data_IF_480328705165
#
_entry.id   IF_480328705165
#
_cell.length_a   1.000
_cell.length_b   1.000
_cell.length_c   1.000
_cell.angle_alpha   90.00
_cell.angle_beta   90.00
_cell.angle_gamma   90.00
#
_symmetry.space_group_name_H-M   'P 1'
#
loop_
_entity.id
_entity.type
_entity.pdbx_description
1 polymer ?
#
# COMPACT_ATOMS: atom_id res chain seq x y z
N UNK A 1 -23.21 31.17 26.65
CA UNK A 1 -21.94 31.71 26.94
C UNK A 1 -21.56 30.49 27.83
N UNK A 2 -19.95 29.74 27.15
CA UNK A 2 -19.67 28.43 27.94
C UNK A 2 -18.52 28.43 27.69
N UNK A 3 -17.91 28.82 28.90
CA UNK A 3 -16.22 28.87 29.15
C UNK A 3 -15.44 27.83 28.67
N UNK A 4 -14.90 27.65 27.80
CA UNK A 4 -14.02 26.74 27.57
C UNK A 4 -12.20 26.75 28.12
N UNK A 5 -12.10 26.18 29.07
CA UNK A 5 -10.12 26.44 29.37
C UNK A 5 -9.58 25.65 28.74
N UNK A 6 -8.38 25.84 27.99
CA UNK A 6 -7.42 24.96 27.25
C UNK A 6 -6.19 24.96 27.82
N UNK A 7 -5.99 23.66 28.54
CA UNK A 7 -5.06 23.12 29.84
C UNK A 7 -3.42 22.57 28.30
N UNK A 8 -2.59 23.63 28.34
CA UNK A 8 -1.63 22.99 27.89
C UNK A 8 -1.20 22.02 28.49
N UNK A 9 -0.11 21.14 27.92
CA UNK A 9 0.91 19.97 28.37
C UNK A 9 2.27 20.13 28.43
N UNK A 10 3.20 19.95 29.16
CA UNK A 10 4.42 19.99 29.33
C UNK A 10 5.29 19.62 28.36
N UNK A 11 6.46 20.38 27.57
CA UNK A 11 7.53 19.76 26.92
C UNK A 11 8.43 18.79 27.55
N UNK A 12 8.87 17.27 26.26
CA UNK A 12 9.78 16.73 27.24
C UNK A 12 11.37 17.16 26.65
N UNK A 13 11.91 17.78 27.55
CA UNK A 13 13.68 17.42 26.74
C UNK A 13 14.34 15.94 26.61
N UNK A 14 15.01 16.40 25.33
CA UNK A 14 15.63 14.50 25.21
C UNK A 14 17.33 14.74 25.40
N UNK A 15 18.04 14.56 25.95
CA UNK A 15 19.10 14.62 26.40
C UNK A 15 20.16 13.63 25.43
N UNK A 16 21.15 13.79 24.91
CA UNK A 16 21.79 13.07 24.01
C UNK A 16 23.51 12.93 24.63
N UNK A 17 24.11 11.37 24.84
CA UNK A 17 24.71 10.74 25.42
C UNK A 17 25.86 9.72 24.66
N UNK A 18 26.78 10.48 23.89
CA UNK A 18 28.03 9.94 23.47
C UNK A 18 28.84 9.37 24.31
N UNK A 19 29.76 8.00 24.28
CA UNK A 19 30.59 7.84 24.54
C UNK A 19 31.66 7.20 23.69
N UNK A 20 32.63 7.37 23.55
CA UNK A 20 33.83 6.91 22.79
C UNK A 20 34.49 5.77 23.52
N UNK A 21 34.98 4.68 23.09
CA UNK A 21 35.62 3.71 23.73
C UNK A 21 36.63 2.87 22.51
N UNK A 22 37.58 2.81 22.31
CA UNK A 22 37.85 1.87 21.19
C UNK A 22 39.33 0.69 22.21
N UNK A 23 38.86 -0.42 21.90
CA UNK A 23 39.55 -1.54 22.77
C UNK A 23 40.57 -2.29 21.74
N UNK A 24 41.61 -2.65 21.28
CA UNK A 24 42.23 -3.06 20.74
C UNK A 24 42.52 -4.97 20.78
N UNK A 25 41.67 -5.67 20.07
CA UNK A 25 42.06 -7.25 20.01
C UNK A 25 42.71 -7.86 19.62
N UNK A 26 44.20 -8.79 20.26
CA UNK A 26 44.92 -9.51 19.47
C UNK A 26 44.24 -11.07 18.99
N UNK A 27 44.67 -10.92 17.35
CA UNK A 27 44.02 -12.24 17.10
C UNK A 27 44.74 -13.25 18.18
N UNK A 28 44.29 -14.53 18.36
CA UNK A 28 44.42 -15.60 17.74
C UNK A 28 43.85 -16.88 17.36
N UNK A 29 44.19 -17.66 16.01
CA UNK A 29 43.61 -18.38 15.12
C UNK A 29 43.62 -19.29 16.18
N UNK A 30 42.53 -20.16 16.15
CA UNK A 30 42.22 -21.84 16.49
C UNK A 30 41.25 -22.17 15.08
N UNK A 31 41.82 -23.19 14.39
CA UNK A 31 40.55 -23.79 13.08
C UNK A 31 39.29 -24.09 13.53
N UNK A 32 38.46 -24.47 13.05
CA UNK A 32 37.00 -25.08 13.55
C UNK A 32 37.08 -25.87 12.22
N UNK A 33 36.79 -27.32 12.67
CA UNK A 33 36.14 -28.36 11.90
C UNK A 33 34.68 -27.87 11.48
N UNK A 34 33.88 -28.08 10.20
CA UNK A 34 32.63 -27.96 9.98
C UNK A 34 32.34 -29.19 10.05
N UNK A 35 31.33 -29.58 10.56
CA UNK A 35 30.69 -30.43 9.86
C UNK A 35 29.10 -30.43 9.57
N UNK A 36 29.16 -30.87 8.34
CA UNK A 36 28.42 -30.57 7.39
C UNK A 36 26.59 -31.16 7.39
N UNK A 37 25.75 -30.49 7.26
CA UNK A 37 24.22 -31.05 7.77
C UNK A 37 23.94 -31.93 6.47
N UNK A 38 23.51 -33.09 6.66
CA UNK A 38 22.61 -33.97 5.88
C UNK A 38 21.24 -33.23 5.48
N UNK A 39 21.32 -33.19 4.26
CA UNK A 39 19.79 -32.80 3.11
C UNK A 39 18.76 -34.29 3.28
N UNK A 40 17.63 -34.01 4.12
CA UNK A 40 16.69 -34.99 3.64
C UNK A 40 15.63 -34.44 2.91
N UNK A 41 15.82 -34.84 1.81
CA UNK A 41 15.04 -34.35 0.63
C UNK A 41 13.21 -35.60 0.81
N UNK A 42 12.29 -34.89 0.74
CA UNK A 42 10.98 -35.81 1.06
C UNK A 42 9.98 -35.14 -0.34
N UNK A 43 10.06 -36.22 -1.38
CA UNK A 43 8.81 -35.63 -2.49
C UNK A 43 8.09 -36.90 -2.58
N UNK A 44 6.91 -36.16 -2.67
CA UNK A 44 5.06 -36.89 -2.93
C UNK A 44 5.20 -38.22 -3.54
N UNK A 45 3.99 -38.61 -3.20
CA UNK A 45 2.82 -39.54 -4.03
C UNK A 45 1.54 -39.11 -3.70
N UNK A 46 0.73 -39.51 -4.45
CA UNK A 46 -0.83 -39.99 -3.70
C UNK A 46 -1.30 -41.05 -4.05
N UNK A 47 -2.46 -41.48 -4.42
CA UNK A 47 -3.48 -42.51 -4.11
C UNK A 47 -3.74 -43.74 -3.25
N UNK A 48 -4.81 -43.96 -2.82
CA UNK A 48 -5.81 -45.11 -2.89
C UNK A 48 -5.63 -46.43 -3.27
N UNK A 49 -6.08 -46.97 -1.99
CA UNK A 49 -7.05 -48.48 -2.40
C UNK A 49 -6.57 -49.53 -1.61
N UNK A 50 -7.54 -50.04 -0.66
CA UNK A 50 -7.99 -51.43 -0.40
C UNK A 50 -7.12 -52.77 0.09
N UNK A 51 -7.32 -52.94 1.52
CA UNK A 51 -7.21 -53.89 2.14
C UNK A 51 -6.44 -55.66 1.84
N UNK A 52 -5.89 -56.80 2.41
CA UNK A 52 -5.93 -56.48 3.70
C UNK A 52 -4.52 -57.92 3.85
N UNK A 53 -4.01 -57.56 5.75
CA UNK A 53 -2.92 -58.93 5.97
C UNK A 53 -1.77 -59.38 5.51
N UNK A 54 -1.03 -59.05 6.44
CA UNK A 54 0.68 -59.57 6.67
C UNK A 54 0.89 -59.31 7.98
N UNK A 55 0.86 -60.34 8.93
CA UNK A 55 1.70 -60.38 10.17
C UNK A 55 3.15 -59.70 10.12
N UNK A 56 3.37 -58.79 10.55
CA UNK A 56 4.54 -58.47 10.35
C UNK A 56 5.39 -57.94 11.74
N UNK A 57 6.10 -58.77 12.15
CA UNK A 57 6.87 -59.11 13.69
C UNK A 57 7.86 -57.51 13.58
N UNK A 58 7.56 -56.60 14.44
CA UNK A 58 8.18 -55.33 14.48
C UNK A 58 9.37 -55.46 15.51
N UNK A 59 10.86 -55.70 15.60
CA UNK A 59 11.34 -55.54 16.20
C UNK A 59 11.69 -54.40 17.61
N UNK A 60 11.52 -55.04 18.67
CA UNK A 60 11.45 -54.05 19.87
C UNK A 60 13.43 -53.44 19.75
N UNK A 61 13.05 -52.38 19.58
CA UNK A 61 14.55 -51.73 19.87
C UNK A 61 14.78 -51.47 21.21
N UNK A 62 15.70 -51.97 21.13
CA UNK A 62 16.77 -52.69 22.47
C UNK A 62 17.29 -51.35 22.96
N UNK A 63 16.96 -50.28 23.83
CA UNK A 63 17.98 -49.12 24.08
C UNK A 63 18.62 -49.48 25.20
N UNK A 64 20.00 -50.15 25.29
CA UNK A 64 20.47 -50.58 26.03
C UNK A 64 21.13 -49.43 27.10
N UNK A 65 19.97 -49.36 27.77
CA UNK A 65 20.44 -48.78 29.33
C UNK A 65 21.69 -48.76 29.85
N UNK A 66 22.61 -47.43 29.96
CA UNK A 66 24.03 -47.13 30.23
C UNK A 66 23.72 -47.84 32.36
N UNK A 67 24.33 -48.44 32.12
CA UNK A 67 24.71 -49.47 33.32
C UNK A 67 25.10 -48.71 34.22
N UNK A 68 23.71 -47.69 35.13
CA UNK A 68 23.94 -46.95 36.64
C UNK A 68 24.48 -47.35 37.00
N UNK A 69 25.11 -48.72 37.09
CA UNK A 69 26.03 -49.24 38.46
C UNK A 69 27.45 -48.50 38.64
N UNK A 70 27.94 -47.94 37.22
CA UNK A 70 29.64 -48.31 37.27
C UNK A 70 29.95 -46.50 38.09
N UNK A 71 28.72 -45.36 37.56
CA UNK A 71 28.85 -44.19 38.20
C UNK A 71 29.31 -43.83 39.56
N UNK A 72 27.73 -44.72 40.27
CA UNK A 72 28.39 -45.12 41.65
C UNK A 72 29.27 -45.38 42.28
N UNK A 73 29.83 -46.42 41.86
CA UNK A 73 31.22 -47.37 42.45
C UNK A 73 32.48 -46.40 42.06
N UNK A 74 32.70 -45.44 40.94
CA UNK A 74 33.29 -44.72 40.79
C UNK A 74 33.46 -43.41 42.08
N UNK A 75 32.21 -42.89 42.15
CA UNK A 75 32.28 -41.40 43.23
C UNK A 75 33.19 -41.94 44.94
N UNK A 76 32.56 -43.39 45.03
CA UNK A 76 32.73 -44.02 46.42
C UNK A 76 34.74 -43.82 47.13
N UNK A 77 35.54 -43.96 45.95
CA UNK A 77 36.64 -44.38 46.28
C UNK A 77 37.48 -42.83 46.20
N UNK A 78 36.54 -41.77 45.98
CA UNK A 78 37.71 -40.20 46.21
C UNK A 78 37.61 -39.89 47.42
N UNK A 79 38.55 -39.54 47.73
CA UNK A 79 38.87 -39.23 49.40
C UNK A 79 38.30 -37.57 49.60
N UNK A 80 37.38 -37.77 50.77
CA UNK A 80 36.22 -36.47 50.85
C UNK A 80 36.73 -35.28 50.52
N UNK A 81 38.30 -34.47 50.43
CA UNK A 81 38.99 -33.75 49.61
C UNK A 81 38.68 -33.01 48.19
N UNK A 82 38.63 -34.41 47.12
CA UNK A 82 38.48 -33.81 45.76
C UNK A 82 37.46 -34.06 45.30
N UNK A 83 36.14 -33.90 45.98
CA UNK A 83 35.08 -33.81 46.08
C UNK A 83 34.97 -32.40 45.83
N UNK A 84 35.32 -31.71 46.93
CA UNK A 84 34.99 -30.14 47.33
C UNK A 84 35.95 -29.64 45.77
N UNK A 85 37.54 -30.04 45.76
CA UNK A 85 38.05 -29.35 44.44
C UNK A 85 36.95 -29.69 42.81
N UNK A 86 36.46 -30.94 43.09
CA UNK A 86 36.00 -31.10 41.38
C UNK A 86 34.51 -30.16 41.26
N UNK A 87 33.49 -29.95 42.68
CA UNK A 87 32.82 -28.91 42.76
C UNK A 87 32.90 -27.12 42.47
N UNK A 88 33.45 -27.09 42.86
CA UNK A 88 34.80 -25.39 42.59
C UNK A 88 34.82 -25.85 41.14
N UNK A 89 35.39 -26.79 40.80
CA UNK A 89 36.10 -26.62 39.33
C UNK A 89 34.92 -26.53 38.26
N UNK A 90 33.62 -27.49 38.60
CA UNK A 90 32.68 -27.11 37.62
C UNK A 90 31.74 -26.39 37.78
N UNK A 91 31.80 -25.63 38.89
CA UNK A 91 31.55 -24.59 39.24
C UNK A 91 31.61 -23.33 38.38
N UNK A 92 33.24 -23.04 38.50
CA UNK A 92 34.26 -21.89 38.07
C UNK A 92 33.53 -22.46 36.25
N UNK A 93 33.90 -23.53 35.83
CA UNK A 93 33.60 -24.05 34.46
C UNK A 93 32.13 -23.26 34.58
N UNK A 94 31.01 -23.73 34.74
CA UNK A 94 29.68 -23.34 34.73
C UNK A 94 29.54 -22.00 34.36
N UNK A 95 29.85 -21.29 35.07
CA UNK A 95 29.73 -19.33 35.21
C UNK A 95 30.77 -18.97 34.33
N UNK A 96 31.88 -19.73 33.97
CA UNK A 96 32.65 -19.14 32.48
C UNK A 96 31.60 -19.39 31.37
N UNK A 97 30.96 -20.57 30.88
CA UNK A 97 30.17 -20.99 30.13
C UNK A 97 29.29 -19.78 29.63
N UNK A 98 28.61 -19.79 30.77
CA UNK A 98 27.41 -18.74 30.97
C UNK A 98 28.26 -17.18 30.54
N UNK A 99 29.10 -16.91 31.12
CA UNK A 99 29.37 -15.63 30.64
C UNK A 99 29.53 -15.75 28.93
N UNK A 100 30.12 -16.77 28.24
CA UNK A 100 30.55 -16.81 27.02
C UNK A 100 29.27 -16.24 26.35
N UNK A 101 28.34 -16.91 26.42
CA UNK A 101 26.60 -17.13 26.12
C UNK A 101 26.06 -15.68 26.20
N UNK A 102 26.39 -14.78 27.38
CA UNK A 102 26.04 -13.13 27.26
C UNK A 102 26.70 -12.26 26.43
N UNK A 103 27.50 -12.68 26.54
CA UNK A 103 28.91 -12.15 25.32
C UNK A 103 28.33 -11.89 23.64
N UNK A 104 27.63 -13.02 23.14
CA UNK A 104 27.55 -13.12 21.94
C UNK A 104 26.59 -11.61 21.53
N UNK A 105 27.59 -10.45 20.50
CA UNK A 105 26.50 -9.62 20.67
C UNK A 105 25.69 -9.68 19.90
N UNK A 106 24.31 -9.53 20.46
CA UNK A 106 22.82 -9.73 19.38
C UNK A 106 23.44 -8.52 18.67
N UNK A 107 23.28 -8.92 17.04
CA UNK A 107 23.53 -8.06 16.15
C UNK A 107 22.09 -6.85 16.07
N UNK A 108 21.64 -5.91 16.81
CA UNK A 108 20.96 -5.10 17.07
C UNK A 108 20.50 -4.13 15.97
N UNK A 109 20.57 -5.03 15.04
CA UNK A 109 19.82 -4.47 13.41
C UNK A 109 19.01 -3.50 13.70
N UNK A 110 19.33 -2.04 13.28
CA UNK A 110 19.21 -0.90 13.73
C UNK A 110 17.26 -1.50 12.84
N UNK A 111 16.10 -0.94 13.35
CA UNK A 111 14.95 -0.71 13.04
C UNK A 111 15.11 -0.24 11.86
N UNK A 112 14.94 -0.72 10.87
CA UNK A 112 15.29 0.08 9.36
C UNK A 112 13.69 1.34 9.53
N UNK A 113 14.05 2.01 9.34
CA UNK A 113 13.04 3.24 9.25
C UNK A 113 11.32 3.05 8.22
N UNK A 114 10.27 2.74 9.59
CA UNK A 114 9.45 2.40 8.55
C UNK A 114 8.98 3.76 7.95
N UNK A 115 8.90 3.59 6.40
CA UNK A 115 8.57 4.04 5.39
C UNK A 115 7.34 5.17 5.83
N UNK A 116 6.65 5.81 4.84
CA UNK A 116 5.15 6.69 4.62
C UNK A 116 4.78 6.76 3.16
N UNK A 117 3.52 6.54 3.42
CA UNK A 117 3.08 6.52 2.03
C UNK A 117 1.57 7.60 2.57
N UNK A 118 1.08 8.08 1.54
CA UNK A 118 -0.47 9.11 1.41
C UNK A 118 -0.69 8.37 0.33
N UNK A 119 -1.81 8.23 0.91
CA UNK A 119 -3.20 7.75 -0.56
C UNK A 119 -4.10 8.95 -0.49
N UNK A 120 -4.47 9.30 -1.67
CA UNK A 120 -5.44 10.33 -1.82
C UNK A 120 -6.17 10.17 -3.22
N UNK A 121 -7.45 10.34 -3.01
CA UNK A 121 -8.22 10.50 -4.26
C UNK A 121 -8.40 11.85 -5.34
N UNK A 122 -8.33 12.22 -6.19
CA UNK A 122 -8.32 13.40 -7.11
C UNK A 122 -9.48 13.74 -7.96
N UNK A 123 -10.38 14.92 -8.14
CA UNK A 123 -10.40 16.08 -7.33
C UNK A 123 -10.62 15.41 -5.90
N UNK A 124 -10.35 16.06 -4.40
CA UNK A 124 -10.78 15.79 -3.02
C UNK A 124 -12.13 16.64 -2.96
N UNK A 125 -12.17 17.23 -4.39
CA UNK A 125 -14.41 17.47 -3.75
C UNK A 125 -14.63 17.73 -5.45
N UNK A 126 -16.01 17.02 -5.32
CA UNK A 126 -16.54 17.53 -6.62
C UNK A 126 -17.81 17.60 -6.68
N UNK A 127 -18.48 18.12 -7.92
CA UNK A 127 -19.85 18.64 -8.03
C UNK A 127 -20.23 17.63 -9.38
N UNK A 128 -21.02 16.34 -8.96
CA UNK A 128 -21.68 15.77 -10.28
C UNK A 128 -23.29 15.92 -10.78
N UNK A 129 -23.15 16.72 -11.53
CA UNK A 129 -24.19 16.66 -12.75
C UNK A 129 -24.68 15.29 -13.37
N UNK A 130 -23.68 14.39 -13.40
CA UNK A 130 -23.50 13.40 -14.46
C UNK A 130 -22.53 12.11 -14.09
N UNK A 131 -21.67 11.59 -15.35
CA UNK A 131 -20.46 11.11 -15.32
C UNK A 131 -19.43 12.16 -15.02
N UNK A 132 -18.41 11.63 -13.72
CA UNK A 132 -16.98 12.37 -12.98
C UNK A 132 -15.94 11.15 -13.19
N UNK A 133 -15.24 11.84 -13.63
CA UNK A 133 -13.42 10.85 -13.42
C UNK A 133 -13.10 11.34 -11.96
N UNK A 134 -12.62 10.29 -11.40
CA UNK A 134 -11.76 10.42 -10.13
C UNK A 134 -10.32 9.20 -10.47
N UNK A 135 -8.83 9.97 -9.67
CA UNK A 135 -7.46 9.54 -9.77
C UNK A 135 -7.29 8.72 -8.64
N UNK A 136 -6.69 7.85 -8.33
CA UNK A 136 -6.28 7.16 -6.87
C UNK A 136 -4.56 7.79 -7.25
N UNK A 137 -4.17 8.39 -6.21
CA UNK A 137 -2.46 8.82 -6.49
C UNK A 137 -2.08 8.35 -4.98
N UNK A 138 -0.85 7.82 -5.22
CA UNK A 138 0.05 7.58 -4.24
C UNK A 138 0.95 8.35 -4.22
N UNK A 139 1.63 8.34 -2.87
CA UNK A 139 2.58 9.53 -2.35
C UNK A 139 3.67 8.51 -1.67
N UNK A 140 4.93 8.44 -1.95
CA UNK A 140 5.65 7.41 -0.75
C UNK A 140 7.45 8.13 -0.87
N UNK A 141 7.74 7.77 0.15
CA UNK A 141 8.86 8.45 0.84
C UNK A 141 10.16 6.89 0.35
N UNK A 142 9.80 5.50 -0.13
CA UNK A 142 10.32 4.77 -0.10
C UNK A 142 10.07 3.86 -1.88
N UNK A 143 10.50 3.19 -1.91
CA UNK A 143 10.15 2.54 -3.53
C UNK A 143 9.51 0.82 -3.09
N UNK A 144 7.98 0.87 -3.80
CA UNK A 144 7.07 0.06 -3.28
C UNK A 144 6.81 -1.08 -3.96
N UNK A 145 6.30 -2.01 -3.12
CA UNK A 145 6.58 -3.81 -3.79
C UNK A 145 4.91 -3.92 -4.30
N UNK A 146 4.31 -2.99 -3.39
CA UNK A 146 2.49 -3.90 -3.48
C UNK A 146 2.25 -3.01 -2.70
N UNK A 147 0.65 -2.10 -3.29
CA UNK A 147 -0.28 -1.86 -2.87
C UNK A 147 -1.86 -2.71 -2.68
N UNK A 148 -2.60 -2.29 -1.62
CA UNK A 148 -3.71 -3.21 -1.27
C UNK A 148 -4.29 -1.78 -0.60
N UNK A 149 -5.74 -1.70 -1.44
CA UNK A 149 -6.77 -0.52 -0.69
C UNK A 149 -8.04 -0.69 -0.96
N UNK A 150 -9.29 -0.47 -0.13
CA UNK A 150 -10.25 -0.92 -0.49
C UNK A 150 -11.44 0.38 0.16
N UNK A 151 -12.06 0.67 -1.05
CA UNK A 151 -12.76 2.56 -1.12
C UNK A 151 -14.23 2.46 -0.69
N UNK A 152 -14.66 3.17 -0.04
CA UNK A 152 -15.93 2.99 0.20
C UNK A 152 -16.41 3.99 -0.06
N UNK A 153 -17.71 4.05 -0.64
CA UNK A 153 -18.94 4.91 -1.75
C UNK A 153 -20.24 4.04 -1.34
N UNK A 154 -21.23 5.10 -1.04
CA UNK A 154 -22.68 4.58 -0.95
C UNK A 154 -23.37 4.28 -2.31
N UNK A 155 -24.01 2.96 -2.68
CA UNK A 155 -24.34 2.62 -3.75
C UNK A 155 -26.05 2.75 -4.35
N UNK A 156 -26.65 3.26 -2.96
CA UNK A 156 -27.68 4.39 -2.84
C UNK A 156 -27.80 5.69 -3.76
N UNK A 157 -26.63 5.89 -3.33
CA UNK A 157 -26.19 7.85 -4.15
C UNK A 157 -25.43 8.23 -5.23
N UNK A 158 -24.83 7.28 -5.43
CA UNK A 158 -23.55 6.87 -6.45
C UNK A 158 -23.73 5.31 -7.05
N UNK A 159 -22.55 5.66 -8.39
CA UNK A 159 -22.67 4.11 -8.77
C UNK A 159 -21.41 4.33 -9.60
N UNK A 160 -20.51 3.37 -9.62
CA UNK A 160 -19.48 3.58 -10.76
C UNK A 160 -20.35 3.10 -12.25
N UNK A 161 -19.34 3.37 -13.20
CA UNK A 161 -20.24 3.95 -14.70
C UNK A 161 -19.28 2.75 -16.12
N UNK A 162 -17.68 3.01 -15.22
CA UNK A 162 -16.91 2.10 -15.91
C UNK A 162 -16.18 0.97 -14.91
N UNK A 163 -15.41 -0.31 -15.56
CA UNK A 163 -14.68 -0.51 -14.48
C UNK A 163 -13.26 0.22 -14.31
N UNK A 164 -12.78 -0.05 -13.23
CA UNK A 164 -11.85 1.05 -12.17
C UNK A 164 -10.92 0.32 -13.74
N UNK A 165 -10.02 1.36 -14.18
CA UNK A 165 -8.96 1.39 -15.08
C UNK A 165 -7.69 1.45 -14.27
N UNK A 166 -6.22 0.80 -13.97
CA UNK A 166 -5.52 0.88 -13.01
C UNK A 166 -4.33 0.65 -14.27
N UNK A 167 -3.53 2.03 -14.07
CA UNK A 167 -2.26 2.48 -15.04
C UNK A 167 -1.14 2.44 -14.83
N UNK A 168 -0.16 1.94 -13.72
CA UNK A 168 1.01 2.04 -13.16
C UNK A 168 1.49 1.39 -13.84
N UNK A 169 2.93 1.31 -14.57
CA UNK A 169 3.38 0.84 -15.82
C UNK A 169 4.45 -0.20 -15.27
N UNK A 170 5.00 0.06 -13.54
CA UNK A 170 5.68 -0.72 -12.97
C UNK A 170 4.97 -1.71 -11.94
N UNK A 171 3.85 -1.09 -11.70
CA UNK A 171 3.09 -1.49 -10.43
C UNK A 171 1.48 -2.97 -11.11
N UNK A 172 2.42 -3.73 -11.91
CA UNK A 172 1.76 -4.15 -13.47
C UNK A 172 1.12 -5.81 -13.07
N UNK A 173 1.42 -6.17 -11.90
CA UNK A 173 0.96 -7.49 -11.49
C UNK A 173 -0.66 -6.97 -10.63
N UNK A 174 -1.82 -7.41 -11.81
CA UNK A 174 -2.91 -7.25 -10.89
C UNK A 174 -3.24 -8.68 -10.13
N UNK A 175 -3.67 -8.41 -8.89
CA UNK A 175 -3.67 -9.49 -8.17
C UNK A 175 -5.62 -9.41 -7.32
N UNK A 176 -5.95 -8.48 -7.11
CA UNK A 176 -7.24 -8.03 -6.67
C UNK A 176 -7.70 -6.99 -7.66
N UNK A 177 -9.04 -6.64 -8.21
CA UNK A 177 -9.71 -6.11 -8.68
C UNK A 177 -11.46 -6.28 -8.85
N UNK A 178 -12.31 -5.50 -7.18
CA UNK A 178 -13.65 -6.01 -7.80
C UNK A 178 -14.17 -5.37 -9.11
N UNK A 179 -14.76 -5.94 -9.70
CA UNK A 179 -16.17 -5.64 -11.12
C UNK A 179 -16.87 -4.52 -10.46
N UNK A 180 -16.83 -3.89 -11.51
CA UNK A 180 -18.23 -2.82 -11.59
C UNK A 180 -19.44 -3.41 -11.23
N UNK A 181 -20.21 -4.43 -11.54
CA UNK A 181 -21.35 -5.06 -10.90
C UNK A 181 -21.42 -5.21 -9.55
N UNK A 182 -20.23 -5.95 -9.05
CA UNK A 182 -20.43 -5.94 -7.55
C UNK A 182 -19.71 -4.64 -6.77
N UNK A 183 -18.82 -3.74 -6.97
CA UNK A 183 -18.95 -2.84 -6.38
C UNK A 183 -20.32 -1.81 -6.46
N UNK A 184 -20.90 -1.98 -7.43
CA UNK A 184 -22.28 -1.19 -7.26
C UNK A 184 -23.16 -1.99 -6.42
N UNK A 185 -23.04 -3.01 -6.68
CA UNK A 185 -23.77 -3.90 -5.19
C UNK A 185 -23.24 -3.89 -4.04
N UNK A 186 -22.11 -3.28 -3.70
CA UNK A 186 -21.53 -3.39 -2.26
C UNK A 186 -21.43 -2.02 -1.67
N UNK A 187 -20.71 -1.01 -2.89
CA UNK A 187 -20.57 0.18 -2.21
C UNK A 187 -18.87 0.15 -1.90
N UNK A 188 -18.08 -0.90 -2.57
CA UNK A 188 -16.71 -0.84 -2.39
C UNK A 188 -15.93 -1.28 -3.36
N UNK A 189 -14.81 -0.60 -3.70
CA UNK A 189 -14.03 -1.01 -4.57
C UNK A 189 -12.57 -1.21 -3.85
N UNK A 190 -12.12 -2.39 -4.36
CA UNK A 190 -11.10 -3.34 -3.95
C UNK A 190 -10.04 -3.47 -5.27
N UNK A 191 -8.50 -2.59 -4.59
CA UNK A 191 -7.98 -2.91 -5.55
C UNK A 191 -6.42 -3.69 -5.19
N UNK A 192 -6.11 -4.48 -5.49
CA UNK A 192 -4.50 -4.90 -5.14
C UNK A 192 -3.44 -5.38 -6.39
N UNK A 193 -2.72 -4.49 -6.30
CA UNK A 193 -1.22 -4.76 -7.39
C UNK A 193 -0.02 -4.84 -6.49
N UNK A 194 0.75 -4.97 -7.43
CA UNK A 194 1.87 -5.70 -7.08
C UNK A 194 3.04 -5.33 -8.15
N UNK A 195 4.37 -5.21 -7.92
CA UNK A 195 5.60 -5.09 -8.43
C UNK A 195 5.57 -6.24 -9.49
N UNK A 196 5.81 -6.41 -10.44
CA UNK A 196 6.52 -7.85 -11.43
C UNK A 196 7.74 -8.07 -10.97
N UNK A 197 8.06 -9.22 -10.34
CA UNK A 197 9.34 -9.80 -10.11
C UNK A 197 10.27 -9.35 -11.39
N UNK A 198 10.02 -9.43 -12.54
CA UNK A 198 11.13 -8.95 -13.40
C UNK A 198 11.88 -7.46 -13.58
N UNK A 199 10.72 -6.67 -12.86
CA UNK A 199 10.87 -5.13 -13.02
C UNK A 199 11.43 -4.24 -11.13
N UNK A 200 12.19 -5.48 -10.45
CA UNK A 200 12.05 -4.94 -9.13
C UNK A 200 12.92 -3.89 -8.91
N UNK A 201 13.90 -3.86 -9.46
CA UNK A 201 14.73 -2.14 -9.88
C UNK A 201 14.20 -1.60 -10.21
N UNK A 202 13.03 -1.49 -10.63
CA UNK A 202 11.89 -0.62 -11.15
C UNK A 202 10.71 0.16 -10.24
N UNK A 203 10.73 0.01 -9.07
CA UNK A 203 9.65 -0.16 -7.96
C UNK A 203 9.75 1.46 -7.96
N UNK A 204 8.60 2.35 -8.22
CA UNK A 204 8.11 3.05 -8.14
C UNK A 204 8.29 3.97 -6.83
N UNK A 205 8.43 5.15 -6.80
CA UNK A 205 8.69 6.04 -5.77
C UNK A 205 8.19 7.55 -5.96
N UNK A 206 8.26 8.23 -4.61
CA UNK A 206 7.70 9.90 -4.74
C UNK A 206 6.21 9.96 -4.98
N UNK A 207 5.31 10.27 -5.93
CA UNK A 207 3.99 10.76 -6.00
C UNK A 207 3.68 10.38 -7.74
N UNK A 208 2.47 9.42 -7.76
CA UNK A 208 2.27 8.85 -9.07
C UNK A 208 0.97 8.23 -8.57
N UNK A 209 0.28 8.19 -10.13
CA UNK A 209 -1.32 7.95 -10.26
C UNK A 209 -1.06 6.43 -10.34
N UNK A 210 -2.31 5.81 -9.55
CA UNK A 210 -2.29 4.71 -9.38
C UNK A 210 -3.44 3.74 -10.46
N UNK A 211 -4.69 4.41 -10.31
CA UNK A 211 -5.54 4.13 -10.94
C UNK A 211 -6.63 5.40 -11.22
N UNK A 212 -7.41 4.99 -12.54
CA UNK A 212 -8.80 5.52 -12.80
C UNK A 212 -10.09 5.36 -12.22
N UNK A 213 -10.77 5.94 -11.85
CA UNK A 213 -12.41 5.23 -11.92
C UNK A 213 -13.52 6.71 -12.05
N UNK A 214 -14.61 5.95 -12.87
CA UNK A 214 -15.65 7.04 -13.40
C UNK A 214 -17.18 6.64 -12.12
N UNK A 215 -17.35 7.94 -11.54
CA UNK A 215 -18.65 7.86 -10.92
C UNK A 215 -19.61 9.01 -11.29
N UNK A 216 -21.07 8.05 -11.44
CA UNK A 216 -22.21 8.98 -11.31
C UNK A 216 -23.02 8.70 -10.36
N UNK A 217 -24.14 9.90 -10.14
CA UNK A 217 -25.23 9.88 -8.90
C UNK A 217 -26.17 8.56 -9.84
N UNK A 218 -26.18 7.95 -8.04
CA UNK A 218 -27.25 6.54 -8.44
C UNK A 218 -28.79 7.40 -7.79
N UNK A 219 -28.91 8.52 -7.56
CA UNK A 219 -30.36 9.35 -6.85
C UNK A 219 -30.31 10.22 -8.08
N UNK A 220 -31.71 11.07 -7.97
CA UNK A 220 -32.50 12.03 -8.37
C UNK A 220 -32.78 12.94 -7.12
N UNK A 221 -32.32 12.82 -6.03
CA UNK A 221 -32.21 13.56 -5.23
C UNK A 221 -31.41 14.86 -5.18
N UNK A 222 -31.92 15.93 -4.73
CA UNK A 222 -31.12 17.40 -5.41
C UNK A 222 -30.10 17.81 -3.68
N UNK A 223 -29.24 18.23 -4.22
CA UNK A 223 -28.31 18.61 -3.27
C UNK A 223 -27.35 17.96 -2.37
N UNK A 224 -27.40 16.21 -2.47
CA UNK A 224 -26.80 15.53 -1.31
C UNK A 224 -25.24 15.36 -1.51
N UNK A 225 -24.76 15.56 -0.53
CA UNK A 225 -23.27 14.86 -0.25
C UNK A 225 -23.50 14.21 0.20
N UNK A 226 -22.40 13.24 -0.47
CA UNK A 226 -21.29 12.37 0.47
C UNK A 226 -19.89 12.02 0.04
N UNK A 227 -19.62 11.02 0.44
CA UNK A 227 -18.18 10.63 0.58
C UNK A 227 -17.73 9.91 0.14
N UNK A 228 -16.52 9.73 -0.39
CA UNK A 228 -15.54 8.79 -1.25
C UNK A 228 -14.21 8.49 0.00
N UNK A 229 -13.73 6.82 1.27
CA UNK A 229 -13.44 6.79 1.66
C UNK A 229 -12.54 5.71 1.74
N UNK A 230 -11.92 5.78 2.11
CA UNK A 230 -10.51 4.52 2.15
C UNK A 230 -10.99 3.74 3.49
N UNK A 231 -11.03 2.38 3.60
CA UNK A 231 -11.59 1.45 4.25
C UNK A 231 -9.58 0.72 4.81
N UNK A 232 -9.76 2.03 6.38
CA UNK A 232 -8.35 1.55 7.31
C UNK A 232 -7.78 0.34 7.29
N UNK A 233 -8.56 -1.07 7.75
CA UNK A 233 -8.49 -2.03 8.12
C UNK A 233 -8.06 -2.88 6.76
N UNK A 234 -8.21 -1.94 5.73
CA UNK A 234 -7.32 -2.79 4.49
C UNK A 234 -6.67 -2.02 3.49
N UNK A 235 -5.92 -0.99 3.85
CA UNK A 235 -4.96 -0.33 3.77
C UNK A 235 -3.55 -0.75 4.23
N UNK A 236 -2.93 -1.45 2.99
CA UNK A 236 -1.60 -1.88 3.12
C UNK A 236 -0.53 -1.72 1.64
N UNK A 237 0.43 -0.76 2.11
CA UNK A 237 1.62 -0.59 1.35
C UNK A 237 2.73 -1.41 1.77
N UNK A 238 3.49 -1.88 0.88
CA UNK A 238 4.57 -2.74 1.09
C UNK A 238 5.83 -2.37 0.50
N UNK A 239 6.99 -2.00 0.86
CA UNK A 239 7.93 -1.52 0.28
C UNK A 239 8.87 -2.66 -0.17
N UNK A 240 9.99 -2.17 -1.40
CA UNK A 240 10.49 -3.29 -1.70
C UNK A 240 11.27 -3.96 -0.83
N UNK A 241 11.78 -3.27 0.02
CA UNK A 241 12.50 -4.11 1.20
C UNK A 241 11.15 -5.31 2.25
N UNK A 242 9.77 -5.40 1.62
CA UNK A 242 8.99 -6.21 2.41
C UNK A 242 8.68 -5.84 3.62
N UNK A 243 8.53 -4.49 3.98
CA UNK A 243 7.95 -4.07 5.07
C UNK A 243 6.90 -3.14 5.01
N UNK A 244 5.91 -3.32 5.71
CA UNK A 244 4.68 -2.33 5.96
C UNK A 244 4.96 -0.85 5.74
N UNK A 245 4.80 -0.03 5.23
CA UNK A 245 4.32 1.50 5.50
C UNK A 245 3.40 2.03 6.27
N UNK A 246 3.99 3.14 6.83
CA UNK A 246 2.78 3.56 7.55
C UNK A 246 1.98 4.85 6.53
N UNK A 247 0.62 4.58 6.31
CA UNK A 247 -0.15 4.60 5.39
C UNK A 247 -1.51 6.01 6.28
N UNK A 248 -1.37 6.96 5.11
CA UNK A 248 -2.28 8.63 5.43
C UNK A 248 -3.23 8.03 4.65
N UNK A 249 -4.06 8.38 4.76
CA UNK A 249 -5.57 8.21 3.39
C UNK A 249 -6.12 9.96 3.43
N UNK A 250 -6.40 10.42 2.39
CA UNK A 250 -6.79 11.41 2.00
C UNK A 250 -8.24 11.35 1.03
N UNK A 251 -9.36 11.44 1.45
CA UNK A 251 -10.68 11.40 1.07
C UNK A 251 -11.46 12.11 0.09
N UNK A 252 -12.64 12.26 -0.51
CA UNK A 252 -13.09 12.78 -1.65
C UNK A 252 -14.38 13.30 -1.05
N UNK A 253 -14.67 14.09 -0.96
CA UNK A 253 -16.61 14.62 -0.61
C UNK A 253 -16.92 15.02 -2.12
N UNK A 254 -17.97 14.14 -2.11
CA UNK A 254 -18.83 14.85 -3.56
C UNK A 254 -20.26 15.38 -3.81
N UNK A 255 -20.67 16.43 -4.19
CA UNK A 255 -21.92 16.78 -4.37
C UNK A 255 -23.16 16.53 -5.55
N UNK A 256 -23.74 15.95 -5.20
CA UNK A 256 -24.71 15.61 -6.46
C UNK A 256 -25.99 16.23 -7.24
N UNK A 257 -26.45 16.63 -7.78
CA UNK A 257 -27.66 17.03 -8.53
C UNK A 257 -27.70 18.71 -7.81
N UNK A 258 -26.62 19.49 -8.01
CA UNK A 258 -27.04 20.85 -6.95
C UNK A 258 -28.36 21.46 -7.78
N UNK A 259 -28.74 22.05 -6.96
CA UNK A 259 -29.77 23.14 -7.31
C UNK A 259 -29.43 24.62 -7.28
N UNK A 260 -29.41 25.54 -8.54
CA UNK A 260 -29.01 26.75 -7.82
C UNK A 260 -30.11 27.24 -7.24
N UNK A 261 -29.60 27.39 -5.62
CA UNK A 261 -30.92 28.45 -4.75
C UNK A 261 -30.59 29.91 -5.59
N UNK A 262 -31.87 30.34 -6.43
CA UNK A 262 -31.57 31.89 -6.73
C UNK A 262 -32.14 32.26 -5.75
N UNK A 263 -31.00 32.90 -5.21
CA UNK A 263 -31.11 33.92 -3.79
C UNK A 263 -31.55 35.13 -4.30
N UNK A 264 -33.29 35.45 -4.12
CA UNK A 264 -34.14 36.85 -4.67
C UNK A 264 -33.04 38.13 -4.11
N UNK A 265 -32.40 38.35 -5.68
CA UNK A 265 -32.03 39.63 -5.55
C UNK A 265 -32.92 40.94 -4.98
N UNK A 266 -33.42 41.22 -3.50
CA UNK A 266 -33.64 42.36 -3.06
C UNK A 266 -33.21 43.28 -3.90
N UNK A 267 -34.68 43.64 -4.85
CA UNK A 267 -35.06 45.16 -5.74
C UNK A 267 -34.83 45.74 -4.32
N UNK A 268 -33.51 46.71 -3.69
CA UNK A 268 -33.84 48.09 -3.33
C UNK A 268 -33.91 48.90 -3.83
N UNK A 269 -34.98 48.98 -4.71
CA UNK A 269 -35.49 50.56 -5.60
C UNK A 269 -36.19 50.71 -4.53
N UNK A 270 -35.81 52.19 -3.69
CA UNK A 270 -35.95 53.45 -3.51
C UNK A 270 -37.12 53.67 -4.76
N UNK A 271 -38.15 54.07 -5.08
CA UNK A 271 -38.65 54.94 -6.01
C UNK A 271 -37.97 55.89 -6.08
N UNK A 272 -37.42 56.59 -7.29
CA UNK A 272 -36.68 57.63 -7.61
C UNK A 272 -37.52 58.17 -8.36
N UNK A 273 -38.31 59.77 -8.24
CA UNK A 273 -39.13 60.21 -8.72
C UNK A 273 -38.95 60.67 -10.20
N UNK A 274 -39.13 60.04 -11.08
CA UNK A 274 -38.62 60.07 -12.53
C UNK A 274 -38.98 61.43 -12.87
N UNK A 275 -37.82 62.52 -12.76
CA UNK A 275 -37.88 63.64 -13.83
C UNK A 275 -38.68 63.95 -15.23
N UNK A 276 -39.51 64.67 -15.57
CA UNK A 276 -39.99 64.79 -16.50
C UNK A 276 -38.87 65.16 -17.90
N UNK A 277 -38.94 64.38 -18.82
CA UNK A 277 -38.31 64.47 -20.12
C UNK A 277 -38.69 66.05 -20.73
N UNK A 278 -37.58 66.95 -20.78
CA UNK A 278 -37.35 68.56 -21.69
C UNK A 278 -37.74 67.67 -22.67
N UNK A 279 -38.54 68.33 -23.61
CA UNK A 279 -38.85 68.15 -25.03
C UNK A 279 -37.52 68.59 -26.08
N UNK A 280 -36.96 67.36 -26.46
CA UNK A 280 -35.34 67.80 -27.08
C UNK A 280 -35.96 67.69 -28.80
N UNK A 281 -35.20 68.72 -29.30
CA UNK A 281 -35.71 69.16 -31.21
C UNK A 281 -35.01 68.17 -31.75
N UNK A 282 -36.18 67.98 -32.92
CA UNK A 282 -36.46 67.17 -33.80
C UNK A 282 -34.85 67.06 -34.71
N UNK A 283 -33.95 66.00 -35.07
CA UNK A 283 -33.33 65.03 -35.42
C UNK A 283 -33.06 65.98 -37.43
N UNK A 284 -31.95 66.49 -37.68
CA UNK A 284 -31.36 66.53 -38.73
C UNK A 284 -30.94 65.25 -39.47
N UNK A 285 -30.86 65.50 -41.31
CA UNK A 285 -31.00 64.01 -41.70
C UNK A 285 -29.95 63.48 -41.75
N UNK A 286 -29.55 62.45 -41.81
CA UNK A 286 -28.22 61.54 -42.69
C UNK A 286 -27.05 61.96 -43.15
N UNK A 287 -25.62 61.02 -43.38
CA UNK A 287 -25.61 60.03 -44.27
C UNK A 287 -25.13 58.70 -44.36
N UNK A 288 -25.81 57.57 -44.75
CA UNK A 288 -24.81 56.83 -45.80
C UNK A 288 -24.46 55.26 -44.77
N UNK A 289 -24.86 54.19 -45.07
CA UNK A 289 -23.69 52.71 -44.69
C UNK A 289 -22.61 52.51 -45.76
N UNK A 290 -21.31 52.49 -45.26
CA UNK A 290 -20.30 51.86 -46.04
C UNK A 290 -20.31 50.40 -45.76
N UNK A 291 -20.64 49.85 -46.91
CA UNK A 291 -20.09 48.09 -47.04
C UNK A 291 -18.90 47.60 -46.74
N UNK A 292 -18.92 46.67 -45.72
CA UNK A 292 -18.19 45.34 -45.90
C UNK A 292 -16.62 45.35 -45.67
N UNK A 293 -15.99 44.66 -44.86
CA UNK A 293 -15.43 43.21 -45.79
C UNK A 293 -15.44 42.38 -45.24
N UNK A 294 -15.56 41.01 -46.25
CA UNK A 294 -15.65 39.48 -46.31
C UNK A 294 -14.58 38.52 -45.89
N UNK A 295 -14.97 37.64 -45.29
CA UNK A 295 -13.71 37.21 -44.73
C UNK A 295 -13.53 35.80 -45.36
N UNK A 296 -12.54 35.73 -45.52
CA UNK A 296 -11.86 34.31 -46.15
C UNK A 296 -12.02 33.38 -45.39
N UNK A 297 -12.37 32.16 -46.18
CA UNK A 297 -12.68 30.70 -45.07
C UNK A 297 -11.07 30.03 -45.77
N UNK A 298 -9.65 29.93 -45.10
CA UNK A 298 -9.01 28.97 -45.70
C UNK A 298 -9.15 27.58 -45.57
N UNK A 299 -9.36 26.92 -46.35
CA UNK A 299 -9.15 25.31 -46.26
C UNK A 299 -7.95 24.75 -45.17
N UNK A 300 -8.61 24.49 -43.72
CA UNK A 300 -7.23 23.21 -43.56
C UNK A 300 -6.76 21.59 -43.96
N UNK A 301 -6.08 21.62 -44.65
CA UNK A 301 -5.64 20.69 -45.04
C UNK A 301 -6.11 19.36 -44.03
N UNK A 302 -6.80 18.16 -44.18
CA UNK A 302 -6.18 16.71 -44.14
C UNK A 302 -5.18 16.20 -43.91
N UNK A 303 -4.83 15.60 -42.59
CA UNK A 303 -3.26 14.85 -42.62
C UNK A 303 -4.09 12.90 -42.85
N UNK A 304 -3.40 12.81 -43.90
CA UNK A 304 -3.39 11.02 -44.01
C UNK A 304 -2.02 10.66 -43.27
N UNK A 305 -1.98 10.05 -42.42
CA UNK A 305 -1.48 8.48 -42.45
C UNK A 305 -2.18 7.27 -41.32
N UNK A 306 -2.92 6.47 -42.42
CA UNK A 306 -3.12 5.64 -41.69
C UNK A 306 -1.91 3.88 -41.82
N UNK A 307 -1.18 3.53 -40.75
CA UNK A 307 -0.29 2.29 -41.24
C UNK A 307 -0.92 1.18 -41.32
N UNK A 308 -1.13 0.67 -42.61
CA UNK A 308 -1.30 -0.57 -42.51
C UNK A 308 -0.61 -2.06 -41.85
N UNK A 309 -1.22 -2.66 -40.67
CA UNK A 309 -1.26 -3.60 -40.07
C UNK A 309 -0.56 -4.82 -41.16
N UNK A 310 0.97 -4.62 -40.91
CA UNK A 310 1.33 -6.20 -41.55
C UNK A 310 1.00 -7.55 -40.68
N UNK A 311 0.37 -8.44 -41.36
CA UNK A 311 0.29 -9.85 -40.85
C UNK A 311 1.58 -10.40 -41.14
N UNK A 312 1.56 -11.19 -40.15
CA UNK A 312 2.85 -11.97 -39.60
C UNK A 312 2.48 -13.79 -39.83
N UNK A 313 2.23 -14.17 -41.04
CA UNK A 313 1.94 -15.62 -41.55
C UNK A 313 2.78 -16.47 -40.67
N UNK A 314 3.07 -17.00 -39.60
CA UNK A 314 3.91 -17.95 -38.78
C UNK A 314 3.28 -19.20 -39.54
N UNK A 315 3.82 -20.09 -39.89
CA UNK A 315 4.10 -21.60 -40.38
C UNK A 315 4.30 -22.36 -39.92
N UNK A 316 3.38 -23.57 -39.70
CA UNK A 316 3.44 -24.29 -37.93
C UNK A 316 4.08 -25.37 -39.08
N UNK A 317 5.14 -26.38 -38.83
CA UNK A 317 5.19 -27.50 -39.55
C UNK A 317 4.73 -29.06 -38.74
N UNK A 318 4.14 -29.54 -39.50
CA UNK A 318 3.47 -30.53 -39.65
C UNK A 318 5.03 -31.30 -39.42
N UNK A 319 4.66 -32.30 -38.19
CA UNK A 319 5.64 -33.87 -38.73
C UNK A 319 4.90 -35.10 -38.57
N UNK A 320 4.91 -36.03 -39.38
CA UNK A 320 4.84 -37.25 -39.67
C UNK A 320 5.45 -37.82 -38.26
#
# INVERSE_FOLDING_TARGET
MITSTVQRLPERVTETLTKTGKSTALIMSCGFYTMEPKSSTNQKSNGSSTHPSHAGKGDAVIVHGLPEFWITKLLRRLPKKTWLYGAIILFVSFNILLGYEIQNPQILRSKAAVGQAMISIKPSQRVLLGDGVFQLWLTVDQPVAFTRMELAFNPATLKLTQEVSWIHPSLNRKIMMTAMNQANATGEIALAVGLDPTRKAHAPTGTFQLAEFHLAPNTTAQNVTTTIAFTASALQIIGSNGIPMNVISKEAGVTLNPVSTVTPMAVTGTPVPTRTPTPTRKPESSPVPTKSPTQILTPTKRPTNTPTPTRKTESIPITN
#
